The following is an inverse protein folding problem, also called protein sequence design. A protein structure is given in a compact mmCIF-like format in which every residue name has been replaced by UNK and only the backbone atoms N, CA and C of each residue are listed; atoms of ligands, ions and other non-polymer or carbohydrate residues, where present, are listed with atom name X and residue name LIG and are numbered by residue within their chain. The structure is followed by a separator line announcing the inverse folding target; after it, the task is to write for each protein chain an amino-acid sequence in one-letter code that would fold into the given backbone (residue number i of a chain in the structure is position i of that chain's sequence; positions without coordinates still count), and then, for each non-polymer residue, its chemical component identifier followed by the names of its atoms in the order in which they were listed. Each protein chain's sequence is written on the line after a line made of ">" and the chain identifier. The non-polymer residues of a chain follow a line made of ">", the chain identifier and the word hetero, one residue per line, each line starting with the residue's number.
data_IF_834112351250
#
_entry.id   IF_834112351250
#
_cell.length_a   1.000
_cell.length_b   1.000
_cell.length_c   1.000
_cell.angle_alpha   90.00
_cell.angle_beta   90.00
_cell.angle_gamma   90.00
#
_symmetry.space_group_name_H-M   'P 1'
#
loop_
_entity.id
_entity.type
_entity.pdbx_description
1 polymer ?
#
# COMPACT_ATOMS: atom_id res chain seq x y z
N UNK A 1 -0.22 13.59 8.34
CA UNK A 1 0.68 12.24 7.76
C UNK A 1 -0.20 11.28 6.71
N UNK A 2 0.84 11.49 5.66
CA UNK A 2 0.61 10.18 4.53
C UNK A 2 0.96 8.98 4.79
N UNK A 3 0.04 7.94 4.63
CA UNK A 3 0.35 6.15 5.22
C UNK A 3 -0.22 5.69 4.34
N UNK A 4 0.19 4.84 3.66
CA UNK A 4 0.07 3.69 2.57
C UNK A 4 0.24 2.21 2.82
N UNK A 5 -1.35 1.67 3.48
CA UNK A 5 -1.63 0.47 3.70
C UNK A 5 -1.43 -0.60 2.37
N UNK A 6 -0.92 -1.53 2.52
CA UNK A 6 -1.05 -2.67 1.64
C UNK A 6 -1.15 -4.15 1.86
N UNK A 7 -2.07 -4.61 1.23
CA UNK A 7 -3.32 -5.62 1.97
C UNK A 7 -3.29 -6.88 0.42
N UNK A 8 -2.30 -7.88 0.91
CA UNK A 8 -2.37 -8.86 0.34
C UNK A 8 -3.53 -9.62 0.21
N UNK A 9 -4.18 -10.25 -1.38
CA UNK A 9 -5.28 -11.33 -1.23
C UNK A 9 -5.08 -12.15 -2.19
N UNK A 10 -5.86 -13.05 -2.65
CA UNK A 10 -6.35 -13.88 -3.17
C UNK A 10 -7.56 -14.43 -3.74
N UNK A 11 -7.42 -14.47 -4.97
CA UNK A 11 -8.73 -14.67 -6.38
C UNK A 11 -9.07 -16.30 -5.48
N UNK A 12 -10.25 -16.23 -6.40
CA UNK A 12 -10.92 -17.51 -6.42
C UNK A 12 -10.02 -18.85 -6.81
N UNK A 13 -9.37 -18.16 -7.95
CA UNK A 13 -8.29 -19.24 -8.83
C UNK A 13 -7.02 -19.48 -7.92
N UNK A 14 -6.95 -18.61 -6.95
CA UNK A 14 -5.59 -18.81 -6.26
C UNK A 14 -4.82 -18.33 -6.30
N UNK A 15 -4.63 -17.15 -7.40
CA UNK A 15 -3.74 -16.26 -7.45
C UNK A 15 -3.88 -14.96 -6.40
N UNK A 16 -2.74 -14.73 -6.41
CA UNK A 16 -2.35 -13.56 -5.23
C UNK A 16 -2.41 -11.97 -6.13
N UNK A 17 -2.83 -11.16 -5.08
CA UNK A 17 -3.13 -9.50 -6.02
C UNK A 17 -3.39 -8.64 -4.32
N UNK A 18 -2.84 -7.24 -4.77
CA UNK A 18 -2.39 -6.50 -3.60
C UNK A 18 -3.06 -5.40 -3.81
N UNK A 19 -4.03 -4.66 -3.21
CA UNK A 19 -4.55 -3.75 -2.77
C UNK A 19 -3.98 -2.67 -2.05
N UNK A 20 -3.62 -1.77 -2.28
CA UNK A 20 -3.32 -0.33 -1.67
C UNK A 20 -4.18 0.79 -1.40
N UNK A 21 -4.27 1.00 -0.25
CA UNK A 21 -4.67 2.18 0.43
C UNK A 21 -4.21 3.19 0.97
N UNK A 22 -4.33 4.44 0.82
CA UNK A 22 -3.68 5.75 0.78
C UNK A 22 -4.17 6.73 1.40
N UNK A 23 -3.90 6.65 2.66
CA UNK A 23 -4.78 7.94 3.30
C UNK A 23 -3.89 9.16 4.36
N UNK A 24 -4.42 10.63 4.74
CA UNK A 24 -3.77 11.05 5.24
C UNK A 24 -4.62 10.82 6.84
N UNK A 25 -3.58 11.10 7.60
CA UNK A 25 -4.17 11.49 9.17
C UNK A 25 -3.92 12.26 9.72
N UNK A 26 -4.88 12.95 10.59
CA UNK A 26 -4.29 14.40 11.01
C UNK A 26 -5.37 14.31 12.08
N UNK A 27 -4.94 15.79 13.77
CA UNK A 27 -5.62 16.02 14.45
C UNK A 27 -6.63 16.30 14.70
N UNK A 28 -8.13 16.37 14.88
CA UNK A 28 -8.86 17.39 14.83
C UNK A 28 -9.40 17.06 16.59
N UNK A 29 -9.91 17.92 17.21
CA UNK A 29 -10.25 18.02 18.73
C UNK A 29 -9.91 16.76 19.44
N UNK A 30 -8.56 16.38 19.41
CA UNK A 30 -7.93 15.45 19.92
C UNK A 30 -8.30 13.71 19.87
N UNK A 31 -8.78 13.94 18.59
CA UNK A 31 -8.90 12.67 17.77
C UNK A 31 -8.53 13.14 16.65
N UNK A 32 -7.55 11.79 16.18
CA UNK A 32 -6.75 11.10 14.93
C UNK A 32 -8.03 11.10 14.29
N UNK A 33 -8.21 11.33 12.99
CA UNK A 33 -8.79 11.06 11.87
C UNK A 33 -8.04 11.04 10.75
N UNK A 34 -8.23 10.31 9.63
CA UNK A 34 -8.48 9.78 8.26
C UNK A 34 -8.90 10.37 7.32
N UNK A 35 -8.54 10.88 6.07
CA UNK A 35 -8.97 11.67 5.04
C UNK A 35 -8.15 10.99 3.97
N UNK A 36 -8.63 11.04 2.71
CA UNK A 36 -8.79 10.29 1.20
C UNK A 36 -8.62 11.32 0.29
N UNK A 37 -8.80 12.23 0.99
CA UNK A 37 -8.33 13.34 -0.03
C UNK A 37 -7.01 14.31 0.51
N UNK A 38 -6.80 15.21 -1.08
CA UNK A 38 -5.19 15.45 -0.58
C UNK A 38 -5.44 16.92 -1.23
N UNK A 39 -4.56 17.73 -0.01
CA UNK A 39 -3.99 19.03 -0.86
C UNK A 39 -3.11 19.17 -1.81
N UNK A 40 -3.10 19.57 -2.85
CA UNK A 40 -2.38 20.36 -3.95
C UNK A 40 -0.52 20.38 -3.29
N UNK A 41 -0.34 21.08 -2.12
CA UNK A 41 1.20 20.35 -1.32
C UNK A 41 1.03 19.39 -1.44
N UNK A 42 0.62 18.50 -0.82
CA UNK A 42 0.66 16.74 -1.04
C UNK A 42 0.75 15.47 -1.66
N UNK A 43 0.78 16.36 -2.81
CA UNK A 43 0.39 15.08 -4.45
C UNK A 43 2.23 14.91 -4.56
N UNK A 44 3.02 15.78 -4.92
CA UNK A 44 4.32 15.08 -4.36
C UNK A 44 4.61 13.77 -3.54
N UNK A 45 4.68 14.08 -2.16
CA UNK A 45 4.41 13.16 -1.26
C UNK A 45 3.95 12.21 -1.66
N UNK A 46 2.27 11.84 -2.13
CA UNK A 46 1.68 11.03 -2.47
C UNK A 46 2.19 10.37 -3.92
N UNK A 47 2.72 11.24 -4.70
CA UNK A 47 3.22 10.54 -5.79
C UNK A 47 4.63 9.46 -5.38
N UNK A 48 5.28 10.13 -4.55
CA UNK A 48 6.82 8.89 -4.28
C UNK A 48 6.31 8.02 -3.05
N UNK A 49 5.39 7.97 -2.35
CA UNK A 49 4.63 7.32 -1.09
C UNK A 49 3.82 5.94 -2.39
N UNK A 50 3.31 6.40 -3.20
CA UNK A 50 3.06 5.53 -4.32
C UNK A 50 4.04 4.45 -5.01
N UNK A 51 4.66 5.30 -5.30
CA UNK A 51 6.08 4.45 -5.58
C UNK A 51 6.73 3.51 -5.13
N UNK A 52 6.67 3.73 -3.87
CA UNK A 52 7.54 3.18 -2.56
C UNK A 52 6.50 1.97 -2.10
N UNK A 53 5.09 2.44 -2.26
CA UNK A 53 4.05 1.08 -1.83
C UNK A 53 4.45 -0.01 -3.59
N UNK A 54 4.71 0.71 -4.54
CA UNK A 54 4.43 -0.12 -5.27
C UNK A 54 5.97 -0.99 -5.74
N UNK A 55 7.03 -0.40 -5.07
CA UNK A 55 8.14 -1.00 -4.70
C UNK A 55 8.22 -2.21 -3.81
N UNK A 56 7.50 -2.08 -3.09
CA UNK A 56 6.93 -2.82 -1.81
C UNK A 56 6.38 -3.96 -2.02
N UNK A 57 5.60 -3.54 -3.01
CA UNK A 57 4.49 -5.48 -3.44
C UNK A 57 5.33 -5.69 -4.68
N UNK A 58 6.24 -5.55 -5.72
CA UNK A 58 7.35 -5.70 -6.21
C UNK A 58 8.00 -6.98 -5.49
N UNK A 59 8.48 -6.28 -4.67
CA UNK A 59 9.83 -7.11 -3.50
C UNK A 59 8.84 -8.45 -2.53
N UNK A 60 7.35 -8.50 -2.70
CA UNK A 60 7.02 -9.31 -1.97
C UNK A 60 5.97 -10.52 -3.38
N UNK A 61 6.14 -10.15 -4.26
CA UNK A 61 6.05 -10.70 -5.73
C UNK A 61 7.02 -11.72 -5.62
N UNK A 62 8.05 -10.89 -5.44
CA UNK A 62 9.63 -11.37 -6.05
C UNK A 62 9.53 -12.54 -4.72
N UNK A 63 9.29 -12.55 -3.35
CA UNK A 63 10.43 -13.47 -2.33
C UNK A 63 8.91 -14.67 -2.53
N UNK A 64 7.54 -14.37 -2.78
CA UNK A 64 6.67 -15.32 -3.27
C UNK A 64 6.75 -16.70 -3.82
N UNK A 65 7.18 -15.73 -5.23
CA UNK A 65 7.84 -16.70 -6.01
C UNK A 65 8.98 -17.34 -5.87
N UNK A 66 9.41 -16.85 -5.04
CA UNK A 66 10.94 -17.85 -4.72
C UNK A 66 10.45 -18.89 -3.74
N UNK A 67 9.87 -18.49 -2.79
CA UNK A 67 9.23 -19.45 -1.92
C UNK A 67 8.01 -20.32 -3.00
N UNK A 68 7.50 -20.27 -3.65
CA UNK A 68 6.61 -21.15 -4.72
C UNK A 68 8.11 -22.17 -5.12
N UNK A 69 9.40 -21.37 -5.43
CA UNK A 69 9.99 -22.24 -6.64
C UNK A 69 10.58 -23.16 -5.46
N UNK A 70 10.96 -22.83 -3.85
CA UNK A 70 11.54 -23.65 -3.17
C UNK A 70 10.54 -25.26 -2.59
N UNK A 71 9.55 -24.63 -2.38
CA UNK A 71 8.11 -25.72 -2.57
C UNK A 71 7.64 -26.50 -3.49
N UNK A 72 8.13 -26.63 -4.21
CA UNK A 72 8.29 -27.56 -5.76
C UNK A 72 9.29 -28.53 -5.85
#
# INVERSE_FOLDING_TARGET
>A
MLTATIWRNQSQDGNAFYNVRIVRSYLKEDTWREASSFSGSELLRLSRLSQAAYDAIARHRKAERQAQKEAA
#
